data_IF_383991462322
#
_entry.id   IF_383991462322
#
_cell.length_a   1.000
_cell.length_b   1.000
_cell.length_c   1.000
_cell.angle_alpha   90.00
_cell.angle_beta   90.00
_cell.angle_gamma   90.00
#
_symmetry.space_group_name_H-M   'P 1'
#
loop_
_entity.id
_entity.type
_entity.pdbx_description
1 polymer ?
#
# COMPACT_ATOMS: atom_id res chain seq x y z
N UNK A 1 -15.09 58.33 -4.63
CA UNK A 1 -14.39 57.51 -3.30
C UNK A 1 -15.03 56.56 -3.17
N UNK A 2 -13.96 55.63 -3.78
CA UNK A 2 -14.54 54.19 -3.26
C UNK A 2 -13.32 53.45 -2.47
N UNK A 3 -13.57 53.16 -0.89
CA UNK A 3 -12.27 52.86 -0.30
C UNK A 3 -12.08 51.40 -0.59
N UNK A 4 -10.88 51.20 -0.50
CA UNK A 4 -10.47 49.96 -0.55
C UNK A 4 -10.08 49.73 0.72
N UNK A 5 -10.27 48.42 1.22
CA UNK A 5 -10.31 47.33 2.65
C UNK A 5 -8.92 46.67 2.19
N UNK A 6 -7.76 47.06 2.99
CA UNK A 6 -6.63 45.62 2.69
C UNK A 6 -7.19 44.72 2.85
N UNK A 7 -6.71 43.50 1.87
CA UNK A 7 -6.71 41.89 2.58
C UNK A 7 -5.75 41.46 3.44
N UNK A 8 -6.10 40.86 4.36
CA UNK A 8 -5.25 40.32 5.18
C UNK A 8 -5.14 38.64 4.40
N UNK A 9 -3.61 38.96 3.87
CA UNK A 9 -3.29 37.30 3.21
C UNK A 9 -2.16 36.99 4.60
N UNK A 10 -3.11 36.03 4.93
CA UNK A 10 -1.85 35.39 5.91
C UNK A 10 -1.55 34.18 5.50
N UNK A 11 -0.27 34.33 5.02
CA UNK A 11 0.49 33.05 4.26
C UNK A 11 0.69 31.97 5.82
N UNK A 12 0.07 30.84 5.27
CA UNK A 12 -0.08 29.87 6.47
C UNK A 12 0.79 28.72 6.08
N UNK A 13 2.32 29.24 7.10
CA UNK A 13 3.29 28.21 7.18
C UNK A 13 3.11 27.73 7.96
N UNK A 14 2.86 26.04 7.20
CA UNK A 14 1.97 24.70 7.71
C UNK A 14 3.74 24.45 8.05
N UNK A 15 4.11 23.38 9.19
CA UNK A 15 5.20 23.33 9.67
C UNK A 15 5.68 22.21 8.70
N UNK A 16 7.29 22.78 8.25
CA UNK A 16 8.47 22.59 7.55
C UNK A 16 8.94 20.69 7.99
N UNK A 17 7.59 20.23 6.85
CA UNK A 17 7.92 18.96 6.75
C UNK A 17 9.47 18.62 6.37
N UNK A 18 10.52 18.35 7.01
CA UNK A 18 11.91 17.99 6.81
C UNK A 18 12.02 17.35 5.80
N UNK A 19 11.48 17.20 4.19
CA UNK A 19 11.80 15.93 3.61
C UNK A 19 13.42 15.30 3.56
N UNK A 20 13.26 14.56 4.19
CA UNK A 20 14.92 13.81 3.70
C UNK A 20 15.22 13.46 2.26
N UNK A 21 15.46 13.84 1.47
CA UNK A 21 15.55 14.19 0.03
C UNK A 21 16.83 12.98 -0.04
N UNK A 22 16.26 11.79 -0.80
CA UNK A 22 17.21 10.69 -0.86
C UNK A 22 18.30 11.24 -2.15
N UNK A 23 19.76 11.37 -2.18
CA UNK A 23 20.32 11.59 -3.09
C UNK A 23 20.87 10.42 -3.79
N UNK A 24 21.19 10.27 -4.72
CA UNK A 24 21.38 9.03 -5.57
C UNK A 24 20.22 8.48 -6.75
N UNK A 25 20.60 7.54 -7.40
CA UNK A 25 20.04 6.63 -8.44
C UNK A 25 18.78 5.86 -7.70
N UNK A 26 18.07 5.86 -7.84
CA UNK A 26 16.78 5.19 -7.47
C UNK A 26 16.34 4.46 -8.49
N UNK A 27 15.14 3.44 -8.11
CA UNK A 27 14.52 2.39 -8.85
C UNK A 27 13.39 2.67 -9.82
N UNK A 28 13.73 2.99 -11.14
CA UNK A 28 12.66 3.16 -12.08
C UNK A 28 11.33 2.71 -11.69
N UNK A 29 10.95 0.94 -10.89
CA UNK A 29 9.70 0.43 -11.63
C UNK A 29 9.44 0.09 -9.69
N UNK A 30 8.12 0.59 -9.52
CA UNK A 30 7.75 -0.11 -8.06
C UNK A 30 6.46 -0.86 -8.16
N UNK A 31 6.30 -2.16 -7.76
CA UNK A 31 5.37 -2.80 -8.05
C UNK A 31 4.92 -3.07 -6.60
N UNK A 32 3.63 -2.48 -6.20
CA UNK A 32 3.38 -2.85 -4.78
C UNK A 32 1.93 -3.81 -4.80
N UNK A 33 2.20 -4.64 -4.02
CA UNK A 33 0.93 -5.93 -4.41
C UNK A 33 0.27 -6.30 -3.19
N UNK A 34 -1.00 -6.21 -2.56
CA UNK A 34 -1.27 -6.89 -1.65
C UNK A 34 -1.50 -7.80 -1.61
N UNK A 35 -1.32 -8.43 -0.28
CA UNK A 35 -1.71 -9.99 0.21
C UNK A 35 -2.73 -10.41 0.04
N UNK A 36 -2.65 -12.03 -0.56
CA UNK A 36 -3.97 -12.48 -0.67
C UNK A 36 -4.98 -12.73 0.70
N UNK A 37 -5.80 -13.09 -0.09
CA UNK A 37 -7.38 -13.44 1.07
C UNK A 37 -6.90 -13.78 2.29
N UNK A 38 -7.47 -13.70 3.31
CA UNK A 38 -6.83 -14.55 4.84
C UNK A 38 -8.88 -14.66 5.14
N UNK A 39 -9.01 -15.75 6.56
CA UNK A 39 -10.07 -15.63 6.92
C UNK A 39 -10.91 -14.69 7.98
N UNK A 40 -10.04 -13.63 8.20
CA UNK A 40 -10.55 -12.07 8.43
C UNK A 40 -10.70 -11.05 7.12
N UNK A 41 -10.49 -11.30 6.02
CA UNK A 41 -11.27 -10.56 4.65
C UNK A 41 -12.94 -11.32 4.76
N UNK A 42 -12.59 -12.74 4.54
CA UNK A 42 -13.78 -13.22 4.20
C UNK A 42 -14.56 -13.20 5.22
N UNK A 43 -14.34 -12.76 6.58
CA UNK A 43 -15.49 -12.35 7.76
C UNK A 43 -15.39 -10.96 7.66
N UNK A 44 -15.09 -10.66 7.16
CA UNK A 44 -15.20 -8.89 7.18
C UNK A 44 -14.93 -8.31 8.61
N UNK A 45 -13.80 -8.79 9.00
CA UNK A 45 -12.72 -8.50 9.97
C UNK A 45 -11.62 -7.27 10.01
N UNK A 46 -11.65 -6.42 10.51
CA UNK A 46 -10.41 -5.69 10.72
C UNK A 46 -9.53 -6.44 11.43
N UNK A 47 -8.40 -6.26 10.69
CA UNK A 47 -7.21 -7.04 10.45
C UNK A 47 -6.35 -6.32 11.86
N UNK A 48 -6.02 -5.15 10.99
CA UNK A 48 -4.70 -4.48 11.46
C UNK A 48 -3.39 -5.55 11.40
N UNK A 49 -2.79 -5.26 12.58
CA UNK A 49 -1.51 -6.16 12.45
C UNK A 49 -1.60 -7.51 13.48
N UNK A 50 -3.22 -7.75 13.53
CA UNK A 50 -3.11 -9.14 13.96
C UNK A 50 -2.79 -10.14 12.85
N UNK A 51 -1.32 -11.09 13.55
CA UNK A 51 -0.96 -11.92 12.52
C UNK A 51 -1.55 -13.29 12.02
N UNK A 52 -1.99 -13.47 10.80
CA UNK A 52 -3.21 -14.64 10.32
C UNK A 52 -2.59 -14.87 9.44
N UNK A 53 -2.60 -16.88 8.63
CA UNK A 53 -2.17 -16.81 7.55
C UNK A 53 -3.05 -16.43 5.84
N UNK A 54 -2.38 -16.80 5.12
CA UNK A 54 -3.67 -16.67 4.27
C UNK A 54 -4.66 -17.79 4.39
N UNK A 55 -6.22 -18.04 3.57
CA UNK A 55 -6.41 -19.11 3.50
C UNK A 55 -6.84 -19.65 1.77
N UNK A 56 -7.16 -20.61 1.99
CA UNK A 56 -7.22 -21.43 0.79
C UNK A 56 -7.48 -20.66 -0.63
N UNK A 57 -8.24 -19.62 -0.50
CA UNK A 57 -8.69 -19.13 -1.75
C UNK A 57 -7.58 -18.00 -2.06
N UNK A 58 -6.83 -17.28 -0.60
CA UNK A 58 -5.62 -16.41 -0.80
C UNK A 58 -4.60 -17.22 -1.87
N UNK A 59 -4.20 -18.26 -0.77
CA UNK A 59 -3.37 -19.45 -1.80
C UNK A 59 -3.53 -19.32 -3.20
N UNK A 60 -4.68 -19.89 -3.99
CA UNK A 60 -4.91 -19.59 -5.00
C UNK A 60 -4.93 -18.35 -5.21
N UNK A 61 -5.49 -17.09 -5.17
CA UNK A 61 -5.14 -15.99 -5.73
C UNK A 61 -3.64 -15.85 -6.09
N UNK A 62 -2.87 -15.65 -4.84
CA UNK A 62 -1.26 -14.98 -4.85
C UNK A 62 -0.40 -16.42 -5.80
N UNK A 63 -0.93 -17.20 -6.08
CA UNK A 63 -0.41 -18.43 -7.65
C UNK A 63 -0.72 -17.75 -9.18
N UNK A 64 -2.01 -17.22 -8.28
CA UNK A 64 -2.48 -16.36 -10.02
C UNK A 64 -1.69 -15.04 -10.28
N UNK A 65 -2.00 -14.27 -9.30
CA UNK A 65 -0.72 -13.39 -9.43
C UNK A 65 0.34 -12.76 -9.67
N UNK A 66 0.84 -14.19 -8.80
CA UNK A 66 2.53 -14.41 -8.78
C UNK A 66 2.80 -15.05 -10.28
N UNK A 67 2.06 -15.27 -11.00
CA UNK A 67 2.58 -15.91 -12.62
C UNK A 67 2.38 -14.74 -13.43
N UNK A 68 1.16 -14.02 -13.36
CA UNK A 68 1.17 -12.51 -13.96
C UNK A 68 1.71 -11.64 -13.60
N UNK A 69 2.68 -11.17 -12.79
CA UNK A 69 3.74 -10.42 -11.75
C UNK A 69 4.74 -10.85 -13.30
N UNK A 70 5.15 -11.80 -13.02
CA UNK A 70 6.07 -13.01 -13.67
C UNK A 70 6.29 -12.48 -14.92
N UNK A 71 5.26 -12.66 -15.57
CA UNK A 71 5.06 -12.53 -17.55
C UNK A 71 5.25 -11.34 -17.69
N UNK A 72 4.21 -10.28 -16.80
CA UNK A 72 4.47 -8.84 -17.17
C UNK A 72 5.79 -8.38 -17.07
N UNK A 73 6.07 -8.38 -15.73
CA UNK A 73 7.73 -8.00 -15.26
C UNK A 73 8.97 -8.39 -15.76
N UNK A 74 9.02 -9.74 -15.61
CA UNK A 74 10.19 -10.83 -15.61
C UNK A 74 10.51 -10.71 -16.66
N UNK A 75 9.62 -12.21 -17.23
CA UNK A 75 9.81 -12.61 -18.34
C UNK A 75 10.01 -12.69 -19.78
N UNK A 76 10.89 -12.71 -20.45
CA UNK A 76 10.45 -12.37 -22.15
C UNK A 76 10.93 -10.71 -22.62
N UNK A 77 11.76 -10.47 -21.13
CA UNK A 77 12.25 -8.89 -21.78
C UNK A 77 13.89 -8.75 -21.82
N UNK A 78 14.67 -8.66 -22.98
CA UNK A 78 15.99 -8.70 -23.18
C UNK A 78 16.55 -7.89 -22.66
N UNK A 79 16.11 -6.91 -21.68
CA UNK A 79 16.38 -5.93 -20.85
C UNK A 79 15.92 -6.40 -19.31
N UNK A 80 16.09 -6.80 -18.93
CA UNK A 80 15.58 -7.31 -17.91
C UNK A 80 16.09 -6.71 -16.84
N UNK A 81 15.42 -5.84 -16.09
CA UNK A 81 16.03 -5.11 -14.96
C UNK A 81 15.88 -6.02 -13.65
N UNK A 82 17.12 -5.98 -12.87
CA UNK A 82 17.29 -7.04 -11.54
C UNK A 82 15.97 -6.75 -10.31
N UNK A 83 15.56 -7.73 -10.12
CA UNK A 83 14.31 -7.51 -9.10
C UNK A 83 14.74 -7.41 -7.33
N UNK A 84 14.15 -6.72 -6.05
CA UNK A 84 14.61 -6.85 -5.30
C UNK A 84 13.24 -6.75 -4.76
N UNK A 85 12.84 -7.99 -3.67
CA UNK A 85 11.30 -7.94 -3.29
C UNK A 85 11.61 -7.82 -1.57
N UNK A 86 10.73 -7.02 -1.47
CA UNK A 86 10.35 -6.37 -0.08
C UNK A 86 8.71 -7.21 0.43
N UNK A 87 8.90 -7.17 1.52
CA UNK A 87 7.43 -7.71 2.24
C UNK A 87 7.33 -6.93 3.69
N UNK A 88 5.93 -7.11 3.93
CA UNK A 88 6.13 -6.79 5.69
C UNK A 88 5.85 -8.32 6.14
N UNK A 89 6.40 -7.88 7.36
CA UNK A 89 6.65 -9.72 8.18
C UNK A 89 5.63 -9.82 9.04
N UNK A 90 4.35 -9.65 8.47
CA UNK A 90 3.15 -10.12 8.43
C UNK A 90 3.11 -11.48 7.97
N UNK A 91 2.51 -12.73 8.20
CA UNK A 91 2.39 -13.67 7.64
C UNK A 91 2.03 -13.68 6.38
N UNK A 92 1.01 -13.09 6.58
CA UNK A 92 -0.47 -13.48 4.85
C UNK A 92 0.61 -12.69 3.93
N UNK A 93 1.64 -11.37 4.60
CA UNK A 93 2.21 -10.90 3.23
C UNK A 93 3.70 -11.18 3.07
N UNK A 94 4.23 -11.85 3.65
CA UNK A 94 5.44 -13.24 3.58
C UNK A 94 4.96 -14.40 2.68
N UNK A 95 3.71 -14.88 2.71
CA UNK A 95 3.16 -15.76 2.30
C UNK A 95 2.96 -15.25 0.72
N UNK A 96 2.41 -14.38 0.32
CA UNK A 96 1.90 -13.42 -0.95
C UNK A 96 4.05 -12.81 -1.64
N UNK A 97 4.88 -13.17 -0.97
CA UNK A 97 5.88 -12.57 -1.03
C UNK A 97 6.61 -13.90 -1.87
N UNK A 98 6.81 -14.93 -1.22
CA UNK A 98 7.17 -16.11 -1.37
C UNK A 98 6.63 -16.88 -2.83
N UNK A 99 5.58 -16.57 -2.55
CA UNK A 99 4.62 -16.95 -3.54
C UNK A 99 4.71 -16.36 -5.25
N UNK A 100 6.07 -15.04 -5.40
CA UNK A 100 6.54 -14.61 -6.37
C UNK A 100 7.81 -15.01 -6.37
N UNK A 101 8.42 -14.68 -5.04
CA UNK A 101 10.37 -15.06 -5.53
C UNK A 101 11.05 -16.49 -5.34
N UNK A 102 10.20 -17.45 -5.11
CA UNK A 102 10.90 -18.32 -4.54
C UNK A 102 10.81 -19.17 -6.32
N UNK A 103 9.87 -19.48 -7.27
CA UNK A 103 10.42 -19.77 -8.45
C UNK A 103 10.76 -19.35 -8.97
N UNK A 104 11.46 -17.66 -8.58
CA UNK A 104 12.81 -17.14 -9.09
C UNK A 104 13.97 -17.08 -8.61
N UNK A 105 14.05 -17.94 -7.37
CA UNK A 105 14.84 -17.93 -6.83
C UNK A 105 16.01 -16.53 -6.03
N UNK A 106 14.70 -15.88 -5.61
CA UNK A 106 14.55 -14.45 -5.39
C UNK A 106 14.80 -14.65 -3.71
N UNK A 107 15.90 -13.87 -2.50
CA UNK A 107 15.47 -13.43 -1.57
C UNK A 107 14.64 -12.75 -1.26
N UNK A 108 13.40 -12.94 -0.54
CA UNK A 108 12.34 -12.13 0.35
C UNK A 108 12.84 -11.41 1.47
N UNK A 109 12.93 -9.73 1.67
CA UNK A 109 13.41 -9.06 2.87
C UNK A 109 12.20 -8.57 3.77
N UNK A 110 11.84 -8.85 4.90
CA UNK A 110 10.76 -8.53 5.71
C UNK A 110 11.35 -7.33 6.32
N UNK A 111 10.25 -6.22 6.03
CA UNK A 111 10.48 -4.94 6.77
C UNK A 111 9.35 -4.29 7.41
N UNK A 112 9.67 -4.26 8.61
CA UNK A 112 7.78 -3.59 9.92
C UNK A 112 7.66 -2.43 9.12
N UNK A 113 7.87 -1.54 8.33
CA UNK A 113 7.83 -0.36 8.14
C UNK A 113 6.58 -0.33 6.97
N UNK A 114 6.41 -1.91 6.61
CA UNK A 114 5.81 -1.66 5.37
C UNK A 114 4.46 -2.56 5.94
N UNK A 115 4.51 -2.74 7.07
CA UNK A 115 3.20 -3.76 7.72
C UNK A 115 1.78 -2.67 7.84
N UNK A 116 0.46 -3.38 8.02
CA UNK A 116 -0.25 -3.18 7.65
C UNK A 116 -0.68 -1.68 8.66
N UNK A 117 -1.93 -1.03 8.74
CA UNK A 117 -2.20 -0.06 9.78
C UNK A 117 -2.37 -0.81 10.98
N UNK A 118 -2.22 -0.37 12.64
CA UNK A 118 -2.52 -0.84 13.19
C UNK A 118 -4.11 0.19 13.44
N UNK A 119 -5.03 -0.68 13.90
CA UNK A 119 -6.17 -0.63 14.18
C UNK A 119 -6.58 -0.90 15.83
N UNK A 120 -5.99 -0.98 16.57
CA UNK A 120 -5.64 -0.84 18.23
C UNK A 120 -6.69 -1.84 18.75
N UNK A 121 -7.55 -1.40 19.60
CA UNK A 121 -8.65 -2.21 19.86
C UNK A 121 -9.54 -2.63 19.15
N UNK A 122 -9.95 -1.91 17.72
CA UNK A 122 -10.70 -2.78 16.95
C UNK A 122 -10.40 -3.75 15.86
N UNK A 123 -8.63 -4.33 16.17
CA UNK A 123 -8.24 -5.31 15.32
C UNK A 123 -8.91 -6.77 15.94
N UNK A 124 -9.42 -7.81 14.83
CA UNK A 124 -10.00 -8.55 15.32
C UNK A 124 -11.74 -8.94 14.93
N UNK A 125 -12.60 -7.51 15.37
CA UNK A 125 -13.39 -7.29 15.18
C UNK A 125 -14.07 -7.25 13.99
N UNK A 126 -15.37 -7.73 14.11
CA UNK A 126 -16.01 -7.37 12.78
C UNK A 126 -16.81 -5.77 12.35
N UNK A 127 -17.00 -5.50 10.98
CA UNK A 127 -17.67 -4.36 11.09
C UNK A 127 -19.19 -4.28 11.48
N UNK A 128 -19.54 -5.14 11.63
CA UNK A 128 -20.92 -5.44 12.36
C UNK A 128 -21.03 -5.19 13.73
N UNK A 129 -19.85 -5.48 14.14
CA UNK A 129 -19.77 -5.51 15.92
C UNK A 129 -19.40 -4.26 15.92
N UNK A 130 -18.09 -3.58 15.08
CA UNK A 130 -17.69 -2.10 15.45
C UNK A 130 -18.83 -1.14 15.09
N UNK A 131 -20.41 -1.22 14.02
CA UNK A 131 -21.15 -0.43 13.95
C UNK A 131 -22.32 -0.91 15.01
N UNK A 132 -22.80 -1.50 15.63
CA UNK A 132 -23.17 -2.20 17.11
C UNK A 132 -22.97 -1.42 18.29
N UNK A 133 -21.45 -1.85 18.47
CA UNK A 133 -20.68 -1.47 19.81
C UNK A 133 -20.35 -0.01 19.79
N UNK A 134 -19.86 0.13 18.39
CA UNK A 134 -19.26 1.96 18.52
C UNK A 134 -19.64 2.64 18.00
N UNK A 135 -20.85 2.84 17.61
CA UNK A 135 -21.35 3.62 16.49
C UNK A 135 -21.23 4.61 16.49
N UNK A 136 -21.15 5.40 17.08
CA UNK A 136 -20.48 6.97 16.58
C UNK A 136 -18.84 7.16 16.37
N UNK A 137 -18.03 6.86 17.11
CA UNK A 137 -16.76 6.33 16.34
C UNK A 137 -16.50 5.27 15.14
N UNK A 138 -17.70 4.80 14.82
CA UNK A 138 -17.52 4.14 13.73
C UNK A 138 -18.02 4.53 12.48
N UNK A 139 -19.22 5.02 12.77
CA UNK A 139 -19.35 6.28 11.78
C UNK A 139 -18.55 7.56 11.68
N UNK A 140 -17.60 8.18 12.56
CA UNK A 140 -17.02 8.96 12.46
C UNK A 140 -15.67 8.54 11.66
N UNK A 141 -15.05 7.15 12.12
CA UNK A 141 -14.60 6.37 10.83
C UNK A 141 -14.36 6.35 8.95
N UNK A 142 -15.87 6.32 9.08
CA UNK A 142 -16.53 5.74 7.97
C UNK A 142 -16.36 7.17 7.09
N UNK A 143 -16.88 8.06 7.65
CA UNK A 143 -16.67 9.64 7.14
C UNK A 143 -15.23 10.19 7.48
N UNK A 144 -14.27 9.54 7.52
CA UNK A 144 -12.84 9.77 7.31
C UNK A 144 -12.62 10.92 8.73
N UNK A 145 -13.42 11.32 10.09
CA UNK A 145 -13.52 12.34 10.89
C UNK A 145 -12.41 11.71 12.34
N UNK A 146 -11.68 10.06 11.93
CA UNK A 146 -11.21 9.61 12.74
C UNK A 146 -11.32 9.46 14.02
N UNK A 147 -12.56 8.72 14.32
CA UNK A 147 -13.53 7.77 15.26
C UNK A 147 -12.24 6.79 15.86
N UNK A 148 -11.56 6.05 15.07
CA UNK A 148 -10.90 4.87 15.43
C UNK A 148 -9.48 5.27 16.08
N UNK A 149 -9.17 6.55 16.27
CA UNK A 149 -8.17 7.21 16.84
C UNK A 149 -8.31 7.18 18.11
N UNK A 150 -9.34 7.28 18.75
CA UNK A 150 -9.82 6.93 20.11
C UNK A 150 -9.75 5.42 20.81
N UNK A 151 -9.50 4.60 20.06
CA UNK A 151 -9.45 3.28 20.02
C UNK A 151 -7.54 2.79 19.76
N UNK A 152 -7.10 3.57 19.73
CA UNK A 152 -5.58 3.47 19.56
C UNK A 152 -5.12 3.23 17.91
N UNK A 153 -5.83 3.38 17.03
CA UNK A 153 -5.76 3.19 15.46
C UNK A 153 -4.56 4.23 15.23
N UNK A 154 -3.39 3.66 14.88
CA UNK A 154 -2.49 4.58 14.21
C UNK A 154 -2.87 5.60 13.30
N UNK A 155 -2.85 6.88 13.49
CA UNK A 155 -2.74 8.04 12.57
C UNK A 155 -2.26 7.65 10.67
N UNK A 156 -3.26 7.89 10.32
CA UNK A 156 -2.87 7.73 8.52
C UNK A 156 -2.17 8.33 8.23
N UNK A 157 -1.43 9.45 8.77
CA UNK A 157 -0.72 10.30 8.01
C UNK A 157 0.84 9.97 8.45
N UNK A 158 1.05 8.82 9.58
CA UNK A 158 2.15 8.30 10.30
C UNK A 158 2.39 7.08 9.52
N UNK A 159 1.33 6.01 9.20
CA UNK A 159 1.14 5.06 7.69
C UNK A 159 1.59 5.59 6.71
N UNK A 160 1.40 6.59 5.91
CA UNK A 160 1.95 7.16 4.80
C UNK A 160 3.86 7.22 4.93
N UNK A 161 4.01 8.37 5.68
CA UNK A 161 5.14 8.91 6.30
C UNK A 161 6.14 7.62 6.84
N UNK A 162 6.11 6.20 7.34
CA UNK A 162 6.39 5.44 7.26
C UNK A 162 7.11 4.69 5.99
N UNK A 163 5.61 4.61 5.18
CA UNK A 163 5.48 3.86 4.20
C UNK A 163 6.74 4.60 2.65
N UNK A 164 6.65 5.95 2.63
CA UNK A 164 7.51 6.91 2.02
C UNK A 164 8.66 6.34 2.56
N UNK A 165 9.14 6.69 3.55
CA UNK A 165 10.67 6.17 4.17
C UNK A 165 10.99 4.51 3.87
N UNK A 166 10.03 3.61 3.40
CA UNK A 166 10.81 2.30 3.51
C UNK A 166 10.90 2.76 2.02
N UNK A 167 9.82 3.16 1.02
CA UNK A 167 10.14 2.82 -0.35
C UNK A 167 11.26 3.75 -0.92
N UNK A 168 11.49 4.89 -0.22
CA UNK A 168 12.42 5.60 -0.76
C UNK A 168 13.72 4.71 -0.33
N UNK A 169 14.17 4.01 1.23
CA UNK A 169 15.05 3.63 1.53
C UNK A 169 15.53 2.42 0.75
N UNK A 170 14.87 1.39 0.57
CA UNK A 170 14.85 0.35 -0.58
C UNK A 170 15.11 0.60 -2.27
N UNK A 171 14.48 1.48 -2.59
CA UNK A 171 14.67 2.19 -3.63
C UNK A 171 16.01 2.70 -4.07
N UNK A 172 16.36 3.36 -3.35
CA UNK A 172 17.96 4.09 -3.47
C UNK A 172 18.72 2.68 -3.13
N UNK A 173 18.68 1.54 -2.35
CA UNK A 173 19.43 0.21 -1.93
C UNK A 173 19.26 -0.26 -3.09
N UNK A 174 18.02 -0.52 -4.10
CA UNK A 174 18.12 -1.13 -5.11
C UNK A 174 19.08 -0.97 -6.12
N UNK A 175 18.81 0.89 -6.70
CA UNK A 175 19.50 1.33 -7.43
C UNK A 175 18.40 1.22 -8.84
N UNK A 176 18.83 2.08 -10.00
CA UNK A 176 17.99 2.28 -11.35
C UNK A 176 17.72 0.91 -12.23
N UNK A 177 18.84 0.28 -11.80
CA UNK A 177 18.54 -1.30 -12.76
C UNK A 177 17.37 -2.27 -12.53
N UNK A 178 17.08 -2.10 -11.26
CA UNK A 178 16.73 -2.92 -10.09
C UNK A 178 15.10 -2.69 -10.23
N UNK A 179 14.11 -3.86 -10.48
CA UNK A 179 12.47 -3.07 -10.01
C UNK A 179 11.87 -3.67 -8.65
N UNK A 180 11.48 -2.91 -7.76
CA UNK A 180 11.34 -3.11 -6.34
C UNK A 180 9.70 -3.36 -6.39
N UNK A 181 9.64 -4.87 -5.81
CA UNK A 181 8.73 -5.73 -5.86
C UNK A 181 8.36 -5.72 -4.03
N UNK A 182 7.29 -4.69 -3.48
CA UNK A 182 6.81 -4.86 -2.25
C UNK A 182 5.36 -5.25 -1.69
N UNK A 183 5.55 -6.52 -1.29
CA UNK A 183 4.35 -7.06 -0.83
C UNK A 183 4.02 -6.66 0.79
N UNK A 184 2.36 -6.12 0.68
CA UNK A 184 2.04 -4.98 1.99
C UNK A 184 0.26 -5.22 2.06
N UNK A 185 -0.14 -4.23 2.55
CA UNK A 185 -1.73 -4.41 2.83
C UNK A 185 -2.74 -3.27 2.18
N UNK A 186 -3.64 -3.43 2.72
CA UNK A 186 -4.97 -2.30 1.76
C UNK A 186 -4.77 -1.10 2.45
N UNK A 187 -4.52 -0.62 3.42
CA UNK A 187 -4.80 1.22 4.28
C UNK A 187 -3.21 0.87 4.16
N UNK A 188 -2.23 0.57 3.98
CA UNK A 188 -0.73 0.69 4.56
C UNK A 188 -0.61 1.34 2.69
N UNK A 189 -0.72 0.12 1.72
CA UNK A 189 -0.95 0.68 0.18
C UNK A 189 -1.19 1.94 -0.17
N UNK A 190 -2.71 2.25 0.31
CA UNK A 190 -3.42 3.63 0.31
C UNK A 190 -2.96 4.67 0.52
N UNK A 191 -2.37 5.03 2.19
CA UNK A 191 -2.08 5.93 2.25
C UNK A 191 -0.35 6.29 2.17
N UNK A 192 0.45 5.32 1.68
CA UNK A 192 1.79 4.93 0.74
C UNK A 192 1.33 5.96 -0.09
N UNK A 193 1.24 5.59 -1.04
CA UNK A 193 0.91 6.26 -2.59
C UNK A 193 -0.07 7.57 -2.17
N UNK A 194 -1.00 7.57 -1.57
CA UNK A 194 -1.27 8.81 -1.15
C UNK A 194 -0.27 10.31 -0.68
N UNK A 195 0.38 9.45 0.02
CA UNK A 195 1.78 10.58 0.51
C UNK A 195 2.84 10.55 -0.38
N UNK A 196 3.22 9.25 -1.40
CA UNK A 196 4.15 9.80 -2.28
C UNK A 196 3.86 10.07 -3.45
N UNK A 197 2.76 10.86 -3.61
CA UNK A 197 2.30 11.00 -4.90
C UNK A 197 1.67 12.61 -4.66
N UNK A 198 1.63 13.22 -3.10
CA UNK A 198 1.41 14.26 -2.96
C UNK A 198 -0.30 14.71 -2.31
N UNK A 199 -0.98 13.23 -3.04
CA UNK A 199 -2.45 13.63 -3.03
C UNK A 199 -2.89 14.02 -1.58
N UNK A 200 -1.87 13.71 -0.26
CA UNK A 200 -2.42 14.10 0.85
C UNK A 200 -2.52 15.73 1.34
N UNK A 201 -2.08 16.28 0.34
CA UNK A 201 -1.78 17.60 0.91
C UNK A 201 -3.05 18.59 0.73
N UNK A 202 -4.37 17.92 0.44
CA UNK A 202 -5.71 18.43 -0.08
C UNK A 202 -6.29 18.48 1.27
N UNK A 203 -6.80 17.14 1.45
CA UNK A 203 -7.38 16.63 2.83
C UNK A 203 -6.64 15.40 3.41
N UNK A 204 -6.68 14.70 4.34
CA UNK A 204 -6.30 13.43 4.37
C UNK A 204 -7.80 12.71 4.30
N UNK A 205 -8.54 13.13 4.95
CA UNK A 205 -10.37 12.53 4.84
C UNK A 205 -10.99 12.23 3.68
N UNK A 206 -9.82 12.78 2.34
CA UNK A 206 -10.63 12.23 1.07
C UNK A 206 -9.83 11.21 0.80
N UNK A 207 -10.83 10.29 0.66
CA UNK A 207 -10.38 8.66 0.12
C UNK A 207 -10.34 8.57 -1.56
N UNK A 208 -9.77 9.47 -1.82
CA UNK A 208 -9.72 9.40 -3.35
C UNK A 208 -9.22 7.98 -4.45
N UNK A 209 -9.01 7.78 -3.32
CA UNK A 209 -8.40 5.84 -4.18
C UNK A 209 -9.32 4.88 -3.14
N UNK A 210 -10.13 4.43 -4.15
CA UNK A 210 -10.91 2.64 -3.11
C UNK A 210 -9.80 1.69 -2.66
N UNK A 211 -10.34 0.54 -1.59
CA UNK A 211 -9.05 -0.29 -1.55
C UNK A 211 -8.53 -0.87 -2.65
N UNK A 212 -7.48 -1.08 -2.29
CA UNK A 212 -7.08 -2.12 -3.41
C UNK A 212 -7.31 -4.14 -2.91
N UNK A 213 -7.86 -4.70 -3.87
CA UNK A 213 -8.88 -5.94 -3.55
C UNK A 213 -7.04 -6.89 -3.69
N UNK A 214 -7.49 -8.27 -2.68
CA UNK A 214 -6.48 -9.17 -2.34
C UNK A 214 -5.65 -9.27 -3.42
N UNK A 215 -4.22 -9.97 -3.07
CA UNK A 215 -3.57 -10.08 -4.41
C UNK A 215 -3.67 -9.44 -5.82
N UNK A 216 -4.20 -7.86 -5.25
CA UNK A 216 -4.08 -6.98 -6.63
C UNK A 216 -2.83 -6.31 -6.56
N UNK A 217 -2.40 -5.15 -7.33
CA UNK A 217 -1.51 -4.18 -7.31
C UNK A 217 -1.27 -3.35 -8.19
N UNK A 218 -0.50 -1.87 -7.37
CA UNK A 218 -0.10 -1.00 -8.09
C UNK A 218 1.26 -1.41 -8.80
N UNK A 219 1.52 -0.10 -10.07
CA UNK A 219 2.41 0.20 -10.55
C UNK A 219 2.91 1.88 -10.48
N UNK A 220 3.98 2.15 -9.39
CA UNK A 220 4.86 3.71 -9.95
C UNK A 220 6.03 3.36 -10.96
N UNK A 221 6.07 4.29 -11.83
CA UNK A 221 7.13 4.62 -12.64
C UNK A 221 8.21 5.97 -11.93
N UNK A 222 9.37 5.80 -12.12
CA UNK A 222 10.08 7.08 -11.18
C UNK A 222 10.89 7.78 -12.31
N UNK A 223 10.83 8.94 -12.40
CA UNK A 223 11.85 10.01 -13.10
C UNK A 223 12.62 11.15 -12.09
N UNK A 224 13.77 10.65 -12.06
CA UNK A 224 14.91 11.72 -11.70
C UNK A 224 14.97 13.04 -11.81
N UNK A 225 14.59 14.00 -10.57
CA UNK A 225 14.44 15.18 -11.05
C UNK A 225 15.54 15.91 -10.92
N UNK A 226 16.29 17.17 -11.71
CA UNK A 226 17.75 17.89 -11.29
C UNK A 226 18.20 18.23 -9.93
N UNK A 227 16.85 18.14 -9.02
CA UNK A 227 17.47 18.77 -7.81
C UNK A 227 17.81 17.07 -6.85
N UNK A 228 17.84 15.88 -7.54
CA UNK A 228 18.17 14.71 -7.00
C UNK A 228 16.93 14.12 -6.42
N UNK A 229 15.75 14.49 -6.82
CA UNK A 229 14.65 13.94 -5.91
C UNK A 229 13.66 12.84 -7.11
N UNK A 230 12.86 12.09 -6.58
CA UNK A 230 12.77 11.21 -7.76
C UNK A 230 11.12 11.65 -8.11
N UNK A 231 10.40 12.16 -9.08
CA UNK A 231 8.89 11.84 -9.65
C UNK A 231 8.14 11.08 -9.87
N UNK A 232 7.03 10.28 -9.13
CA UNK A 232 6.74 9.06 -9.28
C UNK A 232 5.10 9.65 -9.79
N UNK A 233 5.00 8.67 -10.60
CA UNK A 233 3.71 8.50 -11.62
C UNK A 233 2.88 7.15 -11.18
N UNK A 234 1.81 6.88 -11.17
CA UNK A 234 1.14 5.67 -10.92
C UNK A 234 0.66 5.52 -12.17
N UNK A 235 1.17 4.07 -12.65
CA UNK A 235 0.58 3.61 -14.05
C UNK A 235 -0.56 2.54 -14.10
N UNK A 236 -0.33 2.17 -13.02
CA UNK A 236 -1.18 0.95 -12.96
C UNK A 236 -2.02 1.34 -11.19
N UNK A 237 -3.59 0.90 -10.88
CA UNK A 237 -3.81 0.98 -9.81
C UNK A 237 -4.51 -0.39 -9.68
N UNK A 238 -5.04 -0.73 -8.57
CA UNK A 238 -6.00 -2.15 -8.40
C UNK A 238 -6.22 -3.14 -9.69
N UNK A 239 -4.86 -3.33 -10.06
CA UNK A 239 -5.12 -4.45 -11.07
C UNK A 239 -4.85 -5.93 -10.83
N UNK A 240 -5.34 -6.85 -11.19
CA UNK A 240 -5.33 -8.33 -11.37
C UNK A 240 -5.22 -8.65 -12.45
N UNK A 241 -4.72 -10.21 -11.92
CA UNK A 241 -4.73 -11.53 -13.17
C UNK A 241 -6.15 -11.40 -14.02
N UNK A 242 -6.19 -11.56 -15.08
CA UNK A 242 -7.71 -11.38 -16.33
C UNK A 242 -8.46 -12.69 -15.17
N UNK A 243 -8.16 -13.74 -14.64
CA UNK A 243 -9.13 -13.69 -14.25
C UNK A 243 -9.35 -13.37 -12.99
N UNK A 244 -9.16 -12.61 -12.23
CA UNK A 244 -9.69 -11.40 -11.12
C UNK A 244 -10.84 -10.54 -11.35
N UNK A 245 -11.09 -10.41 -12.60
CA UNK A 245 -12.41 -10.24 -12.99
C UNK A 245 -13.34 -10.88 -13.71
N UNK A 246 -13.58 -12.06 -12.99
CA UNK A 246 -14.89 -13.43 -12.41
C UNK A 246 -15.07 -13.53 -11.21
N UNK A 247 -16.19 -14.29 -11.43
CA UNK A 247 -16.21 -14.95 -9.92
C UNK A 247 -15.74 -16.23 -9.76
N UNK A 248 -14.83 -16.31 -10.04
CA UNK A 248 -13.91 -17.36 -9.96
C UNK A 248 -12.67 -16.98 -9.03
N UNK A 249 -12.44 -15.58 -8.95
CA UNK A 249 -11.48 -14.70 -8.17
C UNK A 249 -12.39 -15.21 -6.47
N UNK A 250 -12.97 -14.68 -6.17
CA UNK A 250 -13.57 -15.23 -4.71
C UNK A 250 -14.02 -16.38 -4.39
N UNK A 251 -14.69 -17.57 -5.32
CA UNK A 251 -15.22 -18.85 -5.69
C UNK A 251 -14.58 -19.50 -6.30
N UNK A 252 -13.15 -20.30 -6.16
CA UNK A 252 -12.66 -20.61 -7.05
C UNK A 252 -12.69 -22.10 -6.76
N UNK A 253 -12.64 -22.90 -7.85
CA UNK A 253 -12.68 -24.36 -7.78
C UNK A 253 -11.77 -24.87 -7.70
N UNK A 254 -11.40 -25.36 -6.56
CA UNK A 254 -9.98 -25.32 -6.03
C UNK A 254 -9.84 -27.44 -6.09
N UNK A 255 -8.82 -28.07 -6.93
CA UNK A 255 -8.13 -28.80 -6.71
C UNK A 255 -7.15 -29.44 -5.92
#
# INVERSE_FOLDING_TARGET
MVNRTPGMGGEYQGPEHRRVQPTGPHVRSIIIVRHGRTAYNEQHRLQGQVDIPLDEVGEWQVRQTARTLRDLYVDGRPDIPKQLVVCSDLGRAVQTAHAFADPLGLDVHPDARVRERSFGAWEGLRLEELERDFTEDYQSWRHFAGGELKHGAEPKGAVGERGVEAIDGWSHRAGPDTTLFVFSHGAWISQTLQTLLGMAQGNHDFGAMTSMFNAHWARLTGADQPDGTVRWRMTEYNHGPAIADTDQWEAPTLH
#
